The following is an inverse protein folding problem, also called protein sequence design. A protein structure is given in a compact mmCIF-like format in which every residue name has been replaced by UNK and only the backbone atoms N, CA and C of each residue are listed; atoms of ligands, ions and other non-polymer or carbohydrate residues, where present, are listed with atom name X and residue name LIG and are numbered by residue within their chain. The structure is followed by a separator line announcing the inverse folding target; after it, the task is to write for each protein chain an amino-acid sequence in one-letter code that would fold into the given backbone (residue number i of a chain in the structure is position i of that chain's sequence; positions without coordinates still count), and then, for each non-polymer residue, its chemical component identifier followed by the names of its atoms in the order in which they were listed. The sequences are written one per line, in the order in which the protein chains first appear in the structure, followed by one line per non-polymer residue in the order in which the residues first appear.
data_IF_758797134086
#
_entry.id   IF_758797134086
#
_cell.length_a   1.000
_cell.length_b   1.000
_cell.length_c   1.000
_cell.angle_alpha   90.00
_cell.angle_beta   90.00
_cell.angle_gamma   90.00
#
_symmetry.space_group_name_H-M   'P 1'
#
loop_
_entity.id
_entity.type
_entity.pdbx_description
1 polymer ?
#
# COMPACT_ATOMS: atom_id res chain seq x y z
N UNK A 1 -8.13 5.38 -1.99
CA UNK A 1 -9.00 3.74 -1.85
C UNK A 1 -9.59 3.16 -1.91
N UNK A 2 -9.22 3.10 0.23
CA UNK A 2 -9.97 2.75 1.13
C UNK A 2 -11.41 2.39 1.85
N UNK A 3 -11.90 3.86 1.67
CA UNK A 3 -13.62 3.78 1.32
C UNK A 3 -14.33 3.24 0.54
N UNK A 4 -14.60 3.06 -0.79
CA UNK A 4 -14.68 1.99 -1.23
C UNK A 4 -14.46 0.23 -1.31
N UNK A 5 -13.12 0.20 -0.48
CA UNK A 5 -12.72 -1.07 0.09
C UNK A 5 -13.85 -1.96 0.98
N UNK A 6 -13.75 -0.76 2.01
CA UNK A 6 -14.63 -0.78 3.22
C UNK A 6 -16.01 -0.77 3.32
N UNK A 7 -16.39 -0.01 2.04
CA UNK A 7 -17.80 -0.08 1.93
C UNK A 7 -18.31 -1.08 1.25
N UNK A 8 -17.88 -1.75 0.10
CA UNK A 8 -17.99 -2.92 -0.73
C UNK A 8 -17.70 -4.07 -0.84
N UNK A 9 -16.76 -4.35 0.23
CA UNK A 9 -16.00 -5.63 0.78
C UNK A 9 -15.94 -5.98 2.01
N UNK A 10 -15.68 -7.39 1.94
CA UNK A 10 -15.23 -7.93 3.64
C UNK A 10 -13.76 -7.16 4.13
N UNK A 11 -13.50 -6.63 4.05
CA UNK A 11 -11.61 -6.05 4.14
C UNK A 11 -12.14 -4.95 4.94
N UNK A 12 -11.02 -4.97 5.78
CA UNK A 12 -10.49 -3.82 6.58
C UNK A 12 -9.36 -3.06 5.90
N UNK A 13 -9.35 -1.52 6.33
CA UNK A 13 -8.27 -0.77 5.58
C UNK A 13 -7.64 0.26 6.99
N UNK A 14 -6.57 0.75 6.37
CA UNK A 14 -6.20 1.63 7.42
C UNK A 14 -6.54 2.83 7.51
N UNK A 15 -6.75 3.56 6.22
CA UNK A 15 -7.11 4.66 5.72
C UNK A 15 -8.05 4.75 4.97
N UNK A 16 -8.87 5.68 4.97
CA UNK A 16 -9.97 6.40 3.83
C UNK A 16 -9.85 8.10 4.08
N UNK A 17 -10.36 8.73 2.76
CA UNK A 17 -10.78 9.82 2.64
C UNK A 17 -11.95 9.80 3.53
N UNK A 18 -11.57 9.55 4.85
CA UNK A 18 -12.26 10.53 6.36
C UNK A 18 -11.48 10.10 7.26
N UNK A 19 -11.73 11.19 8.16
CA UNK A 19 -10.75 11.50 9.47
C UNK A 19 -11.15 10.81 10.79
N UNK A 20 -11.54 9.61 10.91
CA UNK A 20 -12.28 8.83 11.75
C UNK A 20 -10.92 8.00 12.34
N UNK A 21 -9.86 7.84 11.78
CA UNK A 21 -8.92 6.66 12.39
C UNK A 21 -7.49 7.63 11.90
N UNK A 22 -7.39 8.36 12.38
CA UNK A 22 -5.86 9.27 12.63
C UNK A 22 -4.51 8.33 12.69
N UNK A 23 -4.73 7.26 13.80
CA UNK A 23 -4.02 6.67 13.56
C UNK A 23 -3.21 5.17 12.37
N UNK A 24 -4.49 4.75 11.67
CA UNK A 24 -4.66 4.32 10.98
C UNK A 24 -3.95 4.99 9.06
N UNK A 25 -4.21 6.79 9.45
CA UNK A 25 -4.18 7.57 8.44
C UNK A 25 -2.28 7.80 8.53
N UNK A 26 -1.90 8.02 9.74
CA UNK A 26 -0.60 8.12 9.84
C UNK A 26 0.42 6.60 9.70
N UNK A 27 -0.12 5.78 9.84
CA UNK A 27 0.06 4.23 9.18
C UNK A 27 0.34 4.08 7.87
N UNK A 28 -0.49 4.58 7.03
CA UNK A 28 -0.40 4.28 5.77
C UNK A 28 0.60 5.76 5.53
N UNK A 29 0.96 6.59 5.49
CA UNK A 29 1.89 8.05 5.58
C UNK A 29 3.33 7.14 5.95
N UNK A 30 3.46 6.78 7.43
CA UNK A 30 4.38 5.82 7.47
C UNK A 30 5.10 4.86 6.36
N UNK A 31 4.11 3.78 6.26
CA UNK A 31 4.46 2.99 5.23
C UNK A 31 5.02 3.40 3.76
N UNK A 32 3.97 4.35 3.22
CA UNK A 32 4.08 4.72 1.85
C UNK A 32 5.51 5.43 1.90
N UNK A 33 5.79 6.36 2.65
CA UNK A 33 7.00 7.55 2.47
C UNK A 33 8.16 6.70 3.06
N UNK A 34 8.02 6.11 4.03
CA UNK A 34 9.12 5.41 3.96
C UNK A 34 9.85 4.41 3.28
N UNK A 35 11.06 3.64 3.68
CA UNK A 35 11.70 2.70 3.07
C UNK A 35 10.72 1.53 3.12
N UNK A 36 11.05 0.24 2.25
CA UNK A 36 10.86 -0.74 1.85
C UNK A 36 10.74 -1.22 3.52
N UNK A 37 12.05 -1.74 4.22
CA UNK A 37 12.09 -2.16 5.33
C UNK A 37 11.28 -1.72 6.69
N UNK A 38 10.37 -0.04 6.70
CA UNK A 38 9.75 0.70 7.50
C UNK A 38 8.24 -0.02 7.21
N UNK A 39 8.05 -0.17 5.26
CA UNK A 39 6.93 -0.45 5.25
C UNK A 39 6.69 -2.42 5.54
N UNK A 40 7.44 -3.00 5.49
CA UNK A 40 7.62 -4.37 6.22
C UNK A 40 7.25 -4.71 7.39
N UNK A 41 8.02 -3.49 8.41
CA UNK A 41 7.61 -3.58 9.81
C UNK A 41 5.90 -3.24 10.32
N UNK A 42 5.74 -2.61 9.41
CA UNK A 42 4.01 -1.93 9.37
C UNK A 42 3.43 -3.04 9.14
N UNK A 43 3.55 -3.83 7.83
CA UNK A 43 2.75 -4.64 7.33
C UNK A 43 2.32 -5.58 8.47
N UNK A 44 3.64 -6.50 8.79
CA UNK A 44 3.73 -7.40 9.43
C UNK A 44 3.67 -6.88 10.88
N UNK A 45 3.60 -5.95 11.51
CA UNK A 45 3.26 -6.09 13.02
C UNK A 45 1.81 -5.50 13.28
N UNK A 46 1.12 -5.06 12.17
CA UNK A 46 -0.24 -4.98 12.00
C UNK A 46 -1.39 -6.18 10.91
N UNK A 47 -0.29 -7.22 10.44
CA UNK A 47 -0.83 -7.82 10.16
C UNK A 47 -1.90 -7.70 8.40
N UNK A 48 -1.00 -6.82 7.99
CA UNK A 48 -1.58 -6.65 6.40
C UNK A 48 -1.39 -7.95 5.51
N UNK A 49 -2.66 -8.01 4.74
CA UNK A 49 -2.99 -8.94 3.84
C UNK A 49 -2.53 -8.85 2.86
N UNK A 50 -2.89 -7.35 2.40
CA UNK A 50 -2.68 -6.91 0.86
C UNK A 50 -2.39 -5.60 0.80
N UNK A 51 -1.81 -5.13 -0.16
CA UNK A 51 -0.74 -3.58 -0.27
C UNK A 51 -1.97 -3.36 -1.85
N UNK A 52 -2.51 -2.76 -1.72
CA UNK A 52 -3.56 -1.65 -2.73
C UNK A 52 -2.52 -0.18 -3.09
N UNK A 53 -2.42 -0.38 -4.48
CA UNK A 53 -1.64 0.29 -5.77
C UNK A 53 -2.68 1.15 -6.27
N UNK A 54 -3.46 2.63 -7.11
CA UNK A 54 -3.63 2.53 -8.45
C UNK A 54 -2.62 3.65 -8.74
N UNK A 55 -2.00 3.46 -9.71
CA UNK A 55 -0.93 3.91 -10.51
C UNK A 55 -1.42 4.97 -10.81
N UNK A 56 -2.58 5.33 -11.26
CA UNK A 56 -3.27 6.57 -11.86
C UNK A 56 -4.11 7.80 -10.69
N UNK A 57 -3.82 7.16 -9.53
CA UNK A 57 -4.19 8.22 -8.45
C UNK A 57 -3.05 9.69 -8.34
N UNK A 58 -4.04 10.38 -8.42
CA UNK A 58 -2.77 11.37 -8.14
C UNK A 58 -2.14 11.56 -7.29
N UNK A 59 -2.80 11.57 -5.92
CA UNK A 59 -2.47 11.48 -4.51
C UNK A 59 -0.88 10.32 -4.27
N UNK A 60 -0.95 9.14 -4.97
CA UNK A 60 0.33 8.14 -5.05
C UNK A 60 1.53 8.61 -6.00
N UNK A 61 0.76 9.66 -6.50
CA UNK A 61 2.18 10.63 -7.79
C UNK A 61 2.74 11.20 -6.77
N UNK A 62 2.11 11.83 -6.25
CA UNK A 62 1.90 13.41 -4.71
C UNK A 62 3.28 13.06 -4.21
N UNK A 63 2.67 11.59 -3.20
CA UNK A 63 3.80 10.95 -2.02
C UNK A 63 5.18 10.00 -3.23
N UNK A 64 4.75 9.68 -4.10
CA UNK A 64 5.80 9.36 -5.04
C UNK A 64 7.38 10.22 -5.18
N UNK A 65 6.53 11.27 -5.70
CA UNK A 65 7.01 12.98 -5.56
C UNK A 65 8.10 13.66 -4.76
N UNK A 66 7.15 13.40 -3.25
CA UNK A 66 7.61 13.78 -2.22
C UNK A 66 9.05 12.56 -1.31
N UNK A 67 8.20 11.74 -1.61
CA UNK A 67 9.56 10.14 -1.35
C UNK A 67 9.84 9.45 -2.37
N UNK A 68 11.02 10.18 -3.12
CA UNK A 68 11.18 9.59 -3.96
C UNK A 68 12.06 8.15 -3.80
N UNK A 69 12.45 7.82 -3.01
CA UNK A 69 13.21 6.17 -2.56
C UNK A 69 12.44 5.71 -1.51
N UNK A 70 10.83 5.83 -1.35
CA UNK A 70 10.24 5.79 -0.40
C UNK A 70 9.48 4.17 -1.03
N UNK A 71 8.98 3.30 0.15
CA UNK A 71 8.61 1.86 -0.84
C UNK A 71 7.25 2.36 -1.67
N UNK A 72 6.06 3.29 -1.81
CA UNK A 72 5.69 3.58 -2.72
C UNK A 72 6.00 4.19 -4.09
N UNK A 73 7.12 4.92 -4.24
CA UNK A 73 7.82 5.08 -4.88
C UNK A 73 8.59 4.08 -5.47
N UNK A 74 8.93 3.22 -4.98
CA UNK A 74 9.65 1.62 -5.57
C UNK A 74 8.68 1.10 -6.23
N UNK A 75 7.38 0.53 -5.82
CA UNK A 75 6.77 0.32 -6.07
C UNK A 75 5.86 0.38 -7.47
N UNK A 76 5.91 1.99 -7.45
CA UNK A 76 5.63 2.94 -8.74
C UNK A 76 5.96 2.60 -9.97
N UNK A 77 7.35 2.31 -9.68
CA UNK A 77 8.17 2.12 -10.46
C UNK A 77 8.59 0.36 -10.71
N UNK A 78 7.65 -0.13 -10.13
CA UNK A 78 7.86 -1.35 -10.13
C UNK A 78 9.01 -2.42 -9.69
N UNK A 79 9.43 -1.63 -8.75
CA UNK A 79 10.44 -2.24 -7.35
C UNK A 79 9.84 -2.70 -6.67
N UNK A 80 9.11 -4.00 -6.69
CA UNK A 80 8.64 -4.88 -6.02
C UNK A 80 9.39 -5.97 -4.69
N UNK A 81 9.20 -5.06 -3.51
CA UNK A 81 10.55 -5.74 -2.55
C UNK A 81 9.77 -7.44 -2.50
N UNK A 82 10.43 -8.32 -1.97
CA UNK A 82 10.92 -9.68 -2.07
C UNK A 82 9.66 -10.39 -1.12
N UNK A 83 9.34 -9.44 -0.16
CA UNK A 83 8.27 -10.07 1.19
C UNK A 83 7.18 -9.40 0.51
N UNK A 84 6.47 -8.74 -0.64
CA UNK A 84 5.40 -9.25 -1.08
C UNK A 84 5.77 -10.11 -2.65
N UNK A 85 4.25 -10.29 -3.07
CA UNK A 85 4.31 -10.79 -4.10
C UNK A 85 3.05 -9.64 -4.82
N UNK A 86 3.32 -9.77 -6.17
CA UNK A 86 2.42 -8.98 -7.21
C UNK A 86 1.80 -9.54 -7.21
N UNK A 87 0.34 -9.57 -6.80
CA UNK A 87 -0.67 -11.03 -8.16
C UNK A 87 -0.59 -10.72 -9.01
N UNK A 88 -0.52 -11.95 -9.83
CA UNK A 88 -0.19 -12.28 -11.51
C UNK A 88 -1.58 -11.42 -12.12
N UNK A 89 -2.45 -11.73 -11.54
CA UNK A 89 -3.98 -11.07 -12.28
C UNK A 89 -4.05 -9.70 -12.15
N UNK A 90 -3.19 -8.86 -11.43
CA UNK A 90 -3.55 -7.40 -11.45
C UNK A 90 -2.23 -6.98 -12.05
N UNK A 91 -0.65 -7.30 -12.18
CA UNK A 91 -0.07 -6.55 -12.76
C UNK A 91 -0.61 -5.86 -13.97
N UNK A 92 0.13 -4.90 -13.81
CA UNK A 92 -0.60 -3.61 -15.23
C UNK A 92 -1.50 -3.31 -15.10
N UNK A 93 -2.34 -3.58 -14.38
CA UNK A 93 -3.65 -3.17 -14.46
C UNK A 93 -3.84 -1.99 -13.67
N UNK A 94 -4.62 -0.96 -14.05
CA UNK A 94 -4.82 0.49 -13.11
C UNK A 94 -4.62 0.48 -11.41
N UNK A 95 -5.06 -0.92 -10.90
CA UNK A 95 -5.00 -1.28 -9.74
C UNK A 95 -4.57 -2.19 -9.87
N UNK A 96 -3.06 -2.44 -8.93
CA UNK A 96 -2.57 -3.62 -8.62
C UNK A 96 -2.79 -3.73 -7.28
N UNK A 97 -2.69 -5.08 -6.81
CA UNK A 97 -2.82 -5.82 -5.86
C UNK A 97 -1.15 -6.45 -5.31
N UNK A 98 -1.36 -6.11 -4.37
CA UNK A 98 0.29 -6.95 -4.25
C UNK A 98 0.05 -8.08 -2.34
N UNK A 99 0.29 -9.13 -2.36
CA UNK A 99 0.10 -10.06 -0.91
C UNK A 99 1.57 -9.57 -0.33
N UNK A 100 0.94 -10.12 0.91
CA UNK A 100 2.31 -10.51 1.57
C UNK A 100 3.05 -11.82 1.39
N UNK A 101 4.20 -12.17 1.05
CA UNK A 101 4.20 -13.83 1.10
C UNK A 101 4.80 -14.08 2.41
N UNK A 102 3.46 -14.91 3.07
CA UNK A 102 3.68 -15.72 3.74
C UNK A 102 4.38 -17.02 3.84
N UNK A 103 5.62 -16.80 4.64
CA UNK A 103 6.60 -18.16 4.80
C UNK A 103 5.43 -18.92 5.27
N UNK A 104 5.74 -20.56 4.00
CA UNK A 104 5.14 -21.66 4.42
C UNK A 104 5.41 -22.20 5.81
#
# INVERSE_FOLDING_TARGET
LGSPILAFTGHRVFAGPYHRNVAGNLLVFDALLGSATDAKAIVESHHVGLVSLCLDNPESRLFAARAPDGFLAGLMRGSVPEWLDAGAETRGAPLELYCGRHGG
#
